data_IF_398406880689
#
_entry.id   IF_398406880689
#
_cell.length_a   1.000
_cell.length_b   1.000
_cell.length_c   1.000
_cell.angle_alpha   90.00
_cell.angle_beta   90.00
_cell.angle_gamma   90.00
#
_symmetry.space_group_name_H-M   'P 1'
#
loop_
_entity.id
_entity.type
_entity.pdbx_description
1 polymer ?
#
# COMPACT_ATOMS: atom_id res chain seq x y z
N UNK A 1 -19.03 -9.50 8.31
CA UNK A 1 -18.47 -9.97 7.41
C UNK A 1 -18.44 -9.18 6.36
N UNK A 2 -17.83 -9.83 5.65
CA UNK A 2 -16.72 -9.14 4.15
C UNK A 2 -17.12 -9.76 2.80
N UNK A 3 -18.01 -10.79 3.00
CA UNK A 3 -18.24 -11.64 2.29
C UNK A 3 -18.28 -11.11 0.40
N UNK A 4 -17.75 -11.12 -0.87
CA UNK A 4 -18.38 -10.65 -1.97
C UNK A 4 -17.47 -8.96 -2.09
N UNK A 5 -17.06 -8.83 -1.08
CA UNK A 5 -15.93 -7.36 -0.86
C UNK A 5 -14.79 -7.82 -1.29
N UNK A 6 -14.48 -6.90 -2.40
CA UNK A 6 -12.51 -6.89 -2.78
C UNK A 6 -11.82 -6.38 -1.57
N UNK A 7 -11.04 -6.78 -0.96
CA UNK A 7 -9.96 -5.53 -0.18
C UNK A 7 -8.68 -6.44 -0.72
N UNK A 8 -7.57 -4.81 -0.66
CA UNK A 8 -6.15 -5.06 -1.09
C UNK A 8 -5.77 -4.64 0.00
N UNK A 9 -4.51 -5.30 0.01
CA UNK A 9 -3.55 -5.29 1.21
C UNK A 9 -2.08 -5.06 0.30
N UNK A 10 -1.15 -4.01 0.85
CA UNK A 10 -0.15 -3.84 0.51
C UNK A 10 1.20 -3.85 1.29
N UNK A 11 2.13 -4.92 1.15
CA UNK A 11 2.78 -5.43 2.27
C UNK A 11 2.58 -6.58 2.73
N UNK A 12 1.55 -7.49 1.95
CA UNK A 12 0.99 -8.40 3.12
C UNK A 12 1.74 -9.63 3.65
N UNK A 13 3.41 -9.56 2.71
CA UNK A 13 3.52 -11.41 3.21
C UNK A 13 4.22 -11.13 4.75
N UNK A 14 4.58 -9.73 5.35
CA UNK A 14 4.60 -9.96 6.97
C UNK A 14 4.23 -8.65 7.66
N UNK A 15 4.75 -9.24 8.94
CA UNK A 15 4.38 -8.24 10.15
C UNK A 15 2.77 -7.92 9.93
N UNK A 16 2.48 -6.82 10.17
CA UNK A 16 0.87 -5.95 10.24
C UNK A 16 0.61 -6.56 9.06
N UNK A 17 0.98 -6.20 7.78
CA UNK A 17 0.16 -6.43 6.30
C UNK A 17 -0.37 -8.01 6.20
N UNK A 18 0.59 -8.87 6.86
CA UNK A 18 0.21 -10.52 7.11
C UNK A 18 -0.80 -10.55 8.04
N UNK A 19 -0.83 -9.80 9.22
CA UNK A 19 -2.32 -10.36 10.45
C UNK A 19 -3.29 -9.52 9.65
N UNK A 20 -3.41 -7.92 9.20
CA UNK A 20 -4.35 -7.58 8.47
C UNK A 20 -4.90 -8.40 6.98
N UNK A 21 -3.74 -8.91 6.54
CA UNK A 21 -4.31 -9.83 5.13
C UNK A 21 -5.18 -11.34 5.81
N UNK A 22 -4.85 -12.02 6.66
CA UNK A 22 -5.45 -12.95 7.45
C UNK A 22 -6.90 -12.45 8.07
N UNK A 23 -6.47 -11.34 9.21
CA UNK A 23 -7.83 -11.06 9.69
C UNK A 23 -9.56 -10.99 8.53
N UNK A 24 -8.81 -9.95 7.38
CA UNK A 24 -9.17 -9.89 6.09
C UNK A 24 -10.14 -11.34 5.77
N UNK A 25 -9.42 -12.17 5.81
CA UNK A 25 -9.22 -13.37 4.70
C UNK A 25 -10.53 -14.22 5.57
N UNK A 26 -10.41 -14.28 6.74
CA UNK A 26 -11.08 -14.85 7.91
C UNK A 26 -12.80 -14.51 8.36
N UNK A 27 -13.06 -12.79 7.86
CA UNK A 27 -14.13 -12.02 7.32
C UNK A 27 -14.67 -12.70 5.78
N UNK A 28 -14.06 -13.41 5.05
CA UNK A 28 -14.39 -14.09 4.05
C UNK A 28 -14.49 -12.86 2.79
N UNK A 29 -13.58 -11.79 2.92
CA UNK A 29 -13.15 -11.18 1.72
C UNK A 29 -12.55 -11.89 0.23
N UNK A 30 -12.76 -11.25 -0.50
CA UNK A 30 -12.09 -11.51 -1.68
C UNK A 30 -10.85 -10.64 -1.43
N UNK A 31 -9.44 -11.42 -1.15
CA UNK A 31 -8.50 -10.50 -0.69
C UNK A 31 -7.18 -10.92 -2.03
N UNK A 32 -7.06 -9.65 -2.03
CA UNK A 32 -5.40 -9.43 -2.89
C UNK A 32 -4.36 -8.89 -2.08
N UNK A 33 -3.57 -9.51 -2.07
CA UNK A 33 -1.92 -9.45 -1.66
C UNK A 33 -1.15 -9.03 -2.30
N UNK A 34 -0.56 -7.62 -1.96
CA UNK A 34 0.12 -7.55 -2.94
C UNK A 34 2.17 -7.55 -2.37
N UNK A 35 2.74 -7.92 -3.12
CA UNK A 35 4.23 -8.21 -2.10
C UNK A 35 4.95 -8.14 -3.17
N UNK A 36 6.33 -7.54 -3.34
CA UNK A 36 7.94 -7.20 -3.92
C UNK A 36 8.20 -8.72 -3.63
N UNK A 37 8.39 -9.56 -3.13
CA UNK A 37 9.01 -10.74 -3.62
C UNK A 37 8.03 -12.07 -3.89
N UNK A 38 7.82 -12.18 -4.54
CA UNK A 38 7.39 -13.72 -5.24
C UNK A 38 7.08 -15.11 -4.04
N UNK A 39 8.55 -15.26 -3.67
CA UNK A 39 8.32 -16.72 -3.03
C UNK A 39 7.81 -16.27 -1.41
N UNK A 40 8.45 -15.08 -0.66
CA UNK A 40 7.46 -14.46 0.41
C UNK A 40 5.81 -14.49 0.30
N UNK A 41 5.41 -13.77 -0.96
CA UNK A 41 4.22 -13.35 -1.00
C UNK A 41 3.90 -14.69 -1.44
N UNK A 42 3.74 -15.87 -1.88
CA UNK A 42 3.16 -17.35 -2.48
C UNK A 42 3.21 -17.64 -1.03
N UNK A 43 4.30 -17.97 -0.56
CA UNK A 43 4.42 -18.85 1.36
C UNK A 43 3.06 -18.13 2.08
N UNK A 44 3.21 -16.75 2.48
CA UNK A 44 2.24 -16.09 3.27
C UNK A 44 0.62 -16.27 2.69
N UNK A 45 0.59 -16.03 1.31
CA UNK A 45 -0.83 -16.91 0.65
C UNK A 45 -0.83 -17.87 1.06
N UNK A 46 -0.01 -19.35 0.88
CA UNK A 46 -1.01 -20.41 1.17
C UNK A 46 -0.73 -20.56 2.80
N UNK A 47 -0.41 -19.44 3.48
CA UNK A 47 0.06 -19.88 4.92
C UNK A 47 -1.56 -18.97 5.39
N UNK A 48 -1.96 -17.91 4.93
CA UNK A 48 -3.49 -17.31 4.75
C UNK A 48 -4.28 -18.15 4.67
N UNK A 49 -4.40 -18.41 3.08
CA UNK A 49 -5.72 -19.85 3.03
C UNK A 49 -5.80 -20.78 3.64
N UNK A 50 -4.94 -20.82 4.73
CA UNK A 50 -5.70 -22.38 5.08
C UNK A 50 -5.64 -21.95 6.62
N UNK A 51 -4.99 -20.84 6.99
CA UNK A 51 -5.73 -20.41 8.48
C UNK A 51 -6.64 -19.86 8.41
N UNK A 52 -7.47 -19.02 7.53
CA UNK A 52 -8.54 -18.96 7.43
C UNK A 52 -9.60 -19.13 7.03
N UNK A 53 -9.51 -20.41 6.00
CA UNK A 53 -10.36 -21.50 5.63
C UNK A 53 -10.99 -20.56 4.17
N UNK A 54 -10.28 -19.77 3.67
CA UNK A 54 -10.89 -18.75 2.67
C UNK A 54 -9.58 -18.95 1.17
N UNK A 55 -10.83 -19.39 0.27
CA UNK A 55 -9.82 -19.59 -1.12
C UNK A 55 -9.54 -18.44 -2.01
N UNK A 56 -10.19 -17.56 -1.54
CA UNK A 56 -10.55 -16.04 -2.28
C UNK A 56 -9.16 -15.18 -1.95
N UNK A 57 -7.99 -15.67 -2.42
CA UNK A 57 -6.74 -15.02 -1.56
C UNK A 57 -5.63 -15.05 -2.87
N UNK A 58 -5.66 -13.73 -3.47
CA UNK A 58 -4.32 -13.40 -4.66
C UNK A 58 -3.50 -12.81 -4.20
N UNK A 59 -2.69 -12.90 -4.96
CA UNK A 59 -1.31 -12.27 -4.67
C UNK A 59 -0.90 -11.45 -6.07
N UNK A 60 -0.71 -10.51 -6.14
CA UNK A 60 -0.12 -9.39 -7.11
C UNK A 60 1.39 -9.33 -6.75
N UNK A 61 2.27 -9.23 -7.71
CA UNK A 61 3.80 -8.61 -7.25
C UNK A 61 3.29 -6.89 -7.61
N UNK A 62 4.14 -6.21 -6.70
CA UNK A 62 5.01 -4.90 -7.36
C UNK A 62 5.82 -4.50 -6.27
N UNK A 63 7.27 -3.75 -6.79
CA UNK A 63 7.71 -3.07 -6.04
C UNK A 63 7.35 -1.97 -5.94
N UNK A 64 6.88 -1.66 -4.69
CA UNK A 64 6.57 -0.32 -4.70
C UNK A 64 7.49 1.38 -4.80
N UNK A 65 8.94 0.57 -4.71
CA UNK A 65 10.05 1.83 -5.51
C UNK A 65 10.38 1.97 -6.70
N UNK A 66 9.31 1.34 -7.27
CA UNK A 66 8.79 1.97 -9.09
C UNK A 66 7.43 2.68 -8.86
N UNK A 67 7.40 3.83 -9.52
CA UNK A 67 6.13 3.99 -9.90
C UNK A 67 5.88 3.91 -11.26
N UNK A 68 6.48 3.09 -11.95
CA UNK A 68 5.99 2.69 -13.40
C UNK A 68 5.21 1.52 -13.13
N UNK A 69 5.66 0.25 -12.16
CA UNK A 69 5.48 -1.04 -11.27
C UNK A 69 4.01 -0.12 -11.00
N UNK A 70 3.66 0.74 -9.83
CA UNK A 70 2.30 1.09 -8.99
C UNK A 70 1.26 1.58 -10.51
N UNK A 71 1.82 2.04 -11.46
CA UNK A 71 1.36 2.21 -12.43
C UNK A 71 0.14 0.82 -12.88
N UNK A 72 1.53 -0.05 -13.17
CA UNK A 72 0.66 -1.72 -14.09
C UNK A 72 0.15 -2.32 -12.94
N UNK A 73 0.30 -2.20 -11.80
CA UNK A 73 -0.42 -2.49 -10.82
C UNK A 73 -1.92 -2.49 -10.79
N UNK A 74 -1.67 -0.84 -10.54
CA UNK A 74 -3.65 -0.54 -10.60
C UNK A 74 -4.12 -0.62 -11.69
N UNK A 75 -3.47 -0.67 -12.97
CA UNK A 75 -3.92 -1.16 -14.56
C UNK A 75 -4.68 -2.60 -14.04
N UNK A 76 -3.60 -3.64 -13.90
CA UNK A 76 -4.31 -4.69 -13.59
C UNK A 76 -5.25 -4.72 -12.71
N UNK A 77 -5.09 -4.45 -11.32
CA UNK A 77 -6.16 -4.24 -10.25
C UNK A 77 -8.03 -3.90 -10.99
N UNK A 78 -7.91 -2.83 -12.07
CA UNK A 78 -8.23 -2.38 -12.55
C UNK A 78 -9.50 -3.71 -13.48
N UNK A 79 -8.60 -4.35 -14.68
CA UNK A 79 -8.58 -5.17 -15.77
C UNK A 79 -9.05 -6.40 -15.05
N UNK A 80 -8.54 -7.14 -13.82
CA UNK A 80 -8.84 -8.03 -12.77
C UNK A 80 -10.64 -8.30 -11.92
N UNK A 81 -10.64 -7.04 -11.64
CA UNK A 81 -11.07 -6.65 -10.37
C UNK A 81 -12.34 -5.40 -10.75
N UNK A 82 -13.61 -5.99 -10.82
CA UNK A 82 -14.96 -5.13 -11.48
C UNK A 82 -15.31 -3.86 -10.14
N UNK A 83 -14.48 -4.37 -8.78
CA UNK A 83 -14.48 -3.54 -7.43
C UNK A 83 -13.59 -3.52 -6.91
N UNK A 84 -13.49 -2.52 -5.92
CA UNK A 84 -12.56 -2.68 -4.48
C UNK A 84 -13.56 -1.74 -3.42
N UNK A 85 -13.29 -2.38 -2.45
CA UNK A 85 -14.09 -2.06 -1.53
C UNK A 85 -12.96 -1.57 -0.36
N UNK A 86 -11.92 -2.17 -0.13
CA UNK A 86 -11.31 -1.57 0.78
C UNK A 86 -9.57 -1.85 0.33
N UNK A 87 -8.96 -0.45 0.25
CA UNK A 87 -7.52 -0.23 -0.12
C UNK A 87 -6.93 -0.77 1.47
N UNK A 88 -5.87 -0.86 1.53
CA UNK A 88 -5.10 -1.00 3.06
C UNK A 88 -3.38 -0.60 2.57
N UNK A 89 -3.44 0.37 2.22
CA UNK A 89 -1.98 0.62 2.05
C UNK A 89 -1.06 0.90 3.02
N UNK A 90 -0.87 -0.20 3.70
CA UNK A 90 0.20 -0.81 4.92
C UNK A 90 1.99 -1.37 4.58
N UNK A 91 2.23 -1.07 3.64
CA UNK A 91 3.61 -1.36 2.92
C UNK A 91 4.33 -0.18 3.37
N UNK A 92 5.42 -0.71 4.06
CA UNK A 92 6.80 1.17 4.23
C UNK A 92 7.70 0.08 4.78
N UNK A 93 8.74 0.87 4.64
CA UNK A 93 10.16 0.51 4.97
C UNK A 93 11.19 1.64 5.33
N UNK A 94 11.70 1.24 6.30
CA UNK A 94 12.50 2.64 6.95
C UNK A 94 14.30 2.35 6.29
N UNK A 95 14.91 3.16 5.52
CA UNK A 95 16.09 2.77 4.73
C UNK A 95 16.85 4.26 5.61
N UNK A 96 18.19 3.79 5.14
CA UNK A 96 18.82 5.30 5.58
C UNK A 96 19.57 5.61 4.41
N UNK A 97 19.70 5.40 3.18
CA UNK A 97 20.19 5.50 1.58
C UNK A 97 19.41 4.96 0.84
N UNK A 98 19.73 5.82 0.00
CA UNK A 98 19.47 5.09 -1.34
C UNK A 98 18.32 6.10 -2.29
N UNK A 99 18.71 6.84 -3.69
CA UNK A 99 17.25 7.11 -4.70
C UNK A 99 16.74 5.74 -5.44
N UNK A 100 15.49 5.71 -5.93
CA UNK A 100 15.01 4.99 -6.10
C UNK A 100 15.05 4.90 -8.08
N UNK A 101 14.69 4.53 -9.27
CA UNK A 101 14.93 4.73 -10.43
C UNK A 101 14.09 5.86 -10.75
N UNK A 102 12.85 6.38 -10.16
CA UNK A 102 12.40 7.45 -10.11
C UNK A 102 13.02 8.74 -9.83
N UNK A 103 14.22 8.25 -9.11
CA UNK A 103 15.23 9.77 -8.02
C UNK A 103 14.58 10.11 -7.23
N UNK A 104 13.71 9.19 -6.21
CA UNK A 104 13.31 10.04 -5.10
C UNK A 104 14.37 9.45 -4.15
N UNK A 105 13.96 9.85 -2.71
CA UNK A 105 14.53 9.22 -1.30
C UNK A 105 13.56 7.55 -1.48
N UNK A 106 14.27 6.88 -1.24
CA UNK A 106 13.40 5.55 -1.12
C UNK A 106 12.18 5.15 -0.05
N UNK A 107 12.15 5.60 1.17
CA UNK A 107 11.50 6.02 2.35
C UNK A 107 10.17 6.28 1.54
N UNK A 108 10.50 8.08 1.38
CA UNK A 108 9.34 8.95 0.84
C UNK A 108 8.86 8.09 -0.29
N UNK A 109 9.36 7.47 -1.40
CA UNK A 109 8.33 7.05 -2.40
C UNK A 109 7.97 5.50 -2.20
N UNK A 110 8.17 4.73 -1.54
CA UNK A 110 7.46 3.75 -0.73
C UNK A 110 6.40 3.89 0.06
N UNK A 111 6.55 4.77 1.07
CA UNK A 111 5.92 4.86 1.95
C UNK A 111 4.84 6.05 1.81
N UNK A 112 4.78 6.88 0.86
CA UNK A 112 3.92 8.03 0.55
C UNK A 112 3.67 8.08 -0.40
N UNK A 113 4.79 8.22 -2.01
CA UNK A 113 4.50 8.55 -3.40
C UNK A 113 3.81 7.45 -4.07
N UNK A 114 4.11 6.05 -3.49
CA UNK A 114 3.48 4.88 -4.12
C UNK A 114 1.86 4.58 -3.84
N UNK A 115 1.50 4.78 -2.46
CA UNK A 115 0.33 5.01 -2.00
C UNK A 115 -0.89 5.87 -2.49
N UNK A 116 0.10 7.05 -2.37
CA UNK A 116 -0.93 8.37 -2.58
C UNK A 116 -0.88 7.57 -4.45
N UNK A 117 0.18 7.98 -5.21
CA UNK A 117 -0.09 7.26 -6.78
C UNK A 117 -1.54 5.89 -7.08
N UNK A 118 -1.02 4.89 -6.24
CA UNK A 118 -2.13 3.84 -6.09
C UNK A 118 -3.50 4.33 -5.91
N UNK A 119 -3.22 4.85 -4.91
CA UNK A 119 -4.84 5.47 -4.63
C UNK A 119 -5.59 6.15 -5.63
N UNK A 120 -4.89 6.85 -6.22
CA UNK A 120 -5.95 8.01 -7.18
C UNK A 120 -5.95 7.16 -8.66
N UNK A 121 -5.18 6.45 -8.64
CA UNK A 121 -5.19 5.28 -9.72
C UNK A 121 -6.12 4.84 -9.90
N UNK A 122 -6.81 4.41 -8.57
CA UNK A 122 -8.13 3.35 -8.24
C UNK A 122 -9.38 3.75 -7.47
N UNK A 123 -9.38 5.45 -7.64
CA UNK A 123 -10.08 6.53 -6.72
C UNK A 123 -11.45 6.07 -7.20
N UNK A 124 -11.92 6.21 -8.67
CA UNK A 124 -13.09 5.60 -9.34
C UNK A 124 -13.15 4.47 -9.23
N UNK A 125 -12.57 3.63 -9.51
CA UNK A 125 -12.96 2.06 -8.70
C UNK A 125 -13.47 2.20 -7.41
N UNK A 126 -12.90 2.81 -6.46
CA UNK A 126 -13.13 2.81 -5.30
C UNK A 126 -14.65 3.92 -5.03
N UNK A 127 -14.69 4.54 -5.74
CA UNK A 127 -16.38 5.64 -5.69
C UNK A 127 -17.92 4.67 -6.32
N UNK A 128 -16.68 4.01 -7.39
CA UNK A 128 -18.14 2.94 -8.42
C UNK A 128 -18.61 1.89 -7.06
N UNK A 129 -17.44 1.31 -5.77
CA UNK A 129 -18.16 0.26 -5.24
C UNK A 129 -18.03 0.99 -3.91
N UNK A 130 -18.74 2.27 -3.77
CA UNK A 130 -19.44 2.37 -2.24
C UNK A 130 -20.20 1.78 -1.62
N UNK A 131 -20.53 1.46 -0.63
CA UNK A 131 -19.62 2.05 0.86
C UNK A 131 -18.24 1.47 0.70
N UNK A 132 -17.09 1.93 0.60
CA UNK A 132 -15.42 2.26 0.57
C UNK A 132 -14.74 2.71 1.59
N UNK A 133 -13.26 2.00 1.43
CA UNK A 133 -12.27 2.55 2.31
C UNK A 133 -11.44 2.38 1.83
N UNK A 134 -10.57 3.82 2.48
CA UNK A 134 -9.12 3.62 2.08
C UNK A 134 -8.44 3.91 3.32
N UNK A 135 -7.62 2.90 3.85
CA UNK A 135 -6.53 2.77 5.54
C UNK A 135 -4.99 3.23 4.77
N UNK A 136 -4.59 4.30 5.67
CA UNK A 136 -3.17 4.68 5.32
C UNK A 136 -2.83 4.00 6.73
N UNK A 137 -1.65 3.06 6.84
CA UNK A 137 -0.85 2.82 8.46
C UNK A 137 0.02 3.48 8.03
N UNK A 138 0.33 4.86 9.20
CA UNK A 138 1.04 5.51 9.26
C UNK A 138 1.56 5.37 10.52
N UNK A 139 2.31 6.28 11.27
CA UNK A 139 3.33 6.18 12.33
C UNK A 139 3.37 7.06 13.74
N UNK A 140 3.59 7.14 14.40
CA UNK A 140 3.49 8.09 15.33
C UNK A 140 4.86 8.92 15.01
N UNK A 141 5.37 8.53 13.99
CA UNK A 141 7.21 9.51 13.63
C UNK A 141 6.03 10.62 13.11
N UNK A 142 5.25 10.41 12.42
CA UNK A 142 4.49 11.85 11.93
C UNK A 142 4.59 12.85 12.84
N UNK A 143 4.42 13.17 14.07
CA UNK A 143 4.72 14.53 15.35
C UNK A 143 6.21 14.82 14.72
N UNK A 144 6.99 14.01 14.27
CA UNK A 144 8.63 15.05 14.12
C UNK A 144 8.73 15.32 12.57
N UNK A 145 8.21 15.00 11.50
CA UNK A 145 7.90 14.78 9.84
C UNK A 145 7.62 16.85 9.77
N UNK A 146 8.53 17.10 8.40
CA UNK A 146 8.23 18.54 8.33
C UNK A 146 8.18 17.84 6.24
N UNK A 147 7.02 18.61 5.69
CA UNK A 147 6.65 18.08 4.61
C UNK A 147 7.09 19.90 3.38
N UNK A 148 8.55 19.20 2.80
CA UNK A 148 9.21 20.42 1.83
C UNK A 148 8.20 20.27 0.32
N UNK A 149 7.16 20.84 -0.14
CA UNK A 149 7.03 20.24 -1.47
C UNK A 149 8.16 20.83 -2.44
N UNK A 150 8.98 21.72 -2.59
CA UNK A 150 9.82 21.99 -3.09
C UNK A 150 10.81 21.04 -3.04
N UNK A 151 11.11 20.74 -1.84
CA UNK A 151 12.51 19.50 -1.55
C UNK A 151 12.06 18.35 -2.17
N UNK A 152 10.91 17.82 -2.47
CA UNK A 152 10.03 16.87 -3.09
C UNK A 152 10.34 16.53 -4.25
N UNK A 153 10.07 18.00 -5.28
CA UNK A 153 10.05 18.18 -6.52
C UNK A 153 11.39 18.06 -6.81
N UNK A 154 12.32 18.97 -6.54
CA UNK A 154 14.10 18.77 -6.74
C UNK A 154 14.25 17.64 -6.35
N UNK A 155 13.55 16.55 -5.63
CA UNK A 155 14.13 14.67 -5.65
C UNK A 155 15.21 15.28 -4.67
N UNK A 156 15.27 16.55 -3.59
CA UNK A 156 16.65 16.61 -2.82
C UNK A 156 15.81 16.54 -1.28
N UNK A 157 14.90 15.57 -0.80
CA UNK A 157 14.58 15.02 0.35
C UNK A 157 15.98 14.50 1.07
N UNK A 158 15.43 14.50 2.89
CA UNK A 158 16.54 13.78 3.83
C UNK A 158 16.26 12.35 3.61
N UNK A 159 17.27 11.72 4.34
CA UNK A 159 17.16 10.41 4.44
C UNK A 159 17.22 9.73 5.72
N UNK A 160 16.84 8.35 6.11
CA UNK A 160 16.77 7.79 7.32
C UNK A 160 15.34 8.48 8.01
N UNK A 161 15.51 8.72 9.28
CA UNK A 161 14.54 8.95 10.23
C UNK A 161 13.58 9.92 9.69
N UNK A 162 14.13 11.23 8.73
CA UNK A 162 13.61 12.47 8.63
C UNK A 162 12.94 11.84 7.34
N UNK A 163 13.32 10.96 6.59
CA UNK A 163 12.73 10.71 5.40
C UNK A 163 11.29 9.28 5.88
N UNK A 164 11.36 9.40 6.80
CA UNK A 164 10.70 8.18 7.43
C UNK A 164 9.58 9.05 8.28
N UNK A 165 9.81 10.28 8.97
CA UNK A 165 9.26 11.14 9.49
C UNK A 165 7.83 11.85 8.71
N UNK A 166 8.31 11.93 7.20
CA UNK A 166 8.11 13.25 6.67
C UNK A 166 7.19 12.41 5.93
N UNK A 167 7.36 11.51 5.23
CA UNK A 167 6.96 10.40 4.51
C UNK A 167 5.32 9.84 5.48
N UNK A 168 5.75 9.48 6.77
CA UNK A 168 4.27 9.36 7.31
C UNK A 168 3.63 10.36 7.85
N UNK A 169 4.28 11.72 7.53
CA UNK A 169 3.33 13.17 7.98
C UNK A 169 2.40 13.04 6.65
N UNK A 170 3.32 13.47 5.39
CA UNK A 170 2.84 13.63 3.97
C UNK A 170 1.41 12.50 3.72
N UNK A 171 1.87 11.14 4.73
CA UNK A 171 0.57 9.91 4.31
C UNK A 171 -0.33 10.53 5.40
N UNK A 172 -0.17 10.95 6.64
CA UNK A 172 -1.20 11.71 7.37
C UNK A 172 -1.77 12.99 6.53
N UNK A 173 -1.83 13.58 5.80
CA UNK A 173 -1.75 14.65 5.37
C UNK A 173 -2.96 14.87 3.91
N UNK A 174 -2.11 13.77 3.25
CA UNK A 174 -3.07 12.98 1.98
C UNK A 174 -4.30 12.25 2.24
N UNK A 175 -4.18 11.81 3.76
CA UNK A 175 -5.66 10.92 4.16
C UNK A 175 -6.48 12.26 4.75
N UNK A 176 -6.39 13.62 5.12
CA UNK A 176 -7.50 14.22 5.58
C UNK A 176 -7.83 14.76 4.00
N UNK A 177 -6.64 15.04 3.10
CA UNK A 177 -7.37 15.63 1.52
C UNK A 177 -7.95 14.68 0.95
N UNK A 178 -7.90 13.81 1.36
CA UNK A 178 -9.10 12.11 0.05
C UNK A 178 -10.41 11.73 0.93
N UNK A 179 -10.66 12.39 2.28
CA UNK A 179 -12.00 12.71 3.19
C UNK A 179 -12.99 13.27 2.72
#
# INVERSE_FOLDING_TARGET
>A
MLEGRTCIVTGANSGIGRETALALARMKANLVMVSRDKAKGDSARREISKESGNDSVDLLLCDLSSLAEVRTLAAEIRNRYGKLHVLVNNAGLFSFSGKTEDGFETTLEVDYLAPFLLTNLLLELLKASAPSRVVNVSSVAHFNGHVDLAAIQRKDTPSGWGAYSNSKLALVMFTYELA
#
